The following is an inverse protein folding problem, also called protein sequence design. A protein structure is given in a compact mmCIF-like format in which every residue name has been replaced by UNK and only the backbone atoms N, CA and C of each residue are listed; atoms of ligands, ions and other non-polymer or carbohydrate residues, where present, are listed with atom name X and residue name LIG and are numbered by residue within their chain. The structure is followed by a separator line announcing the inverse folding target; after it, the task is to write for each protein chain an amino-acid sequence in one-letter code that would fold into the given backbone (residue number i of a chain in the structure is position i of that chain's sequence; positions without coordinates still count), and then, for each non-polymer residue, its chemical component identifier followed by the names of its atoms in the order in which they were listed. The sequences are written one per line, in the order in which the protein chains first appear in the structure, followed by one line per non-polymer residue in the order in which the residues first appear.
data_IF_187352299626
#
_entry.id   IF_187352299626
#
_cell.length_a   1.000
_cell.length_b   1.000
_cell.length_c   1.000
_cell.angle_alpha   90.00
_cell.angle_beta   90.00
_cell.angle_gamma   90.00
#
_symmetry.space_group_name_H-M   'P 1'
#
loop_
_entity.id
_entity.type
_entity.pdbx_description
1 polymer ?
#
# COMPACT_ATOMS: atom_id res chain seq x y z
N UNK A 1 16.81 23.91 0.02
CA UNK A 1 15.90 23.03 -1.04
C UNK A 1 16.85 22.99 -2.11
N UNK A 2 17.95 23.78 -2.08
CA UNK A 2 19.01 23.84 -3.13
C UNK A 2 19.93 22.87 -4.19
N UNK A 3 20.24 21.54 -2.83
CA UNK A 3 21.14 20.54 -2.85
C UNK A 3 20.81 19.29 -3.75
N UNK A 4 19.07 19.46 -3.46
CA UNK A 4 18.66 17.89 -4.42
C UNK A 4 18.87 18.43 -5.65
N UNK A 5 18.54 19.39 -6.29
CA UNK A 5 18.69 20.10 -7.46
C UNK A 5 19.52 19.72 -8.32
N UNK A 6 20.82 20.41 -7.63
CA UNK A 6 21.68 20.30 -8.18
C UNK A 6 22.37 18.83 -8.63
N UNK A 7 21.96 17.80 -7.61
CA UNK A 7 22.23 15.96 -7.49
C UNK A 7 21.82 15.71 -8.83
N UNK A 8 20.48 16.14 -8.87
CA UNK A 8 19.22 15.41 -9.82
C UNK A 8 19.88 16.21 -11.60
N UNK A 9 20.32 17.31 -11.57
CA UNK A 9 20.73 17.89 -12.59
C UNK A 9 22.35 17.03 -13.18
N UNK A 10 23.13 16.58 -12.20
CA UNK A 10 24.41 15.86 -12.49
C UNK A 10 24.33 14.88 -13.05
N UNK A 11 22.96 14.11 -12.30
CA UNK A 11 22.31 13.08 -12.69
C UNK A 11 21.73 12.66 -14.43
N UNK A 12 21.52 13.83 -14.56
CA UNK A 12 20.48 14.15 -16.08
C UNK A 12 21.60 14.31 -17.13
N UNK A 13 22.76 15.17 -16.52
CA UNK A 13 24.37 15.27 -17.31
C UNK A 13 25.30 14.42 -17.63
N UNK A 14 24.70 13.07 -16.52
CA UNK A 14 25.87 11.81 -16.74
C UNK A 14 24.87 10.98 -17.87
N UNK A 15 23.60 11.09 -17.71
CA UNK A 15 22.66 10.23 -18.65
C UNK A 15 22.65 10.78 -20.28
N UNK A 16 22.90 12.54 -20.03
CA UNK A 16 22.83 12.50 -21.78
C UNK A 16 24.01 12.48 -22.17
N UNK A 17 25.14 12.45 -21.41
CA UNK A 17 26.90 12.14 -22.06
C UNK A 17 27.20 10.72 -22.09
N UNK A 18 26.01 9.63 -21.71
CA UNK A 18 26.96 8.20 -21.75
C UNK A 18 26.39 7.51 -23.56
N UNK A 19 27.10 8.07 -24.52
CA UNK A 19 26.87 7.00 -25.11
C UNK A 19 28.80 6.97 -26.22
N UNK A 20 29.79 6.52 -25.30
CA UNK A 20 30.48 5.56 -26.51
C UNK A 20 31.32 4.71 -25.51
N UNK A 21 30.98 3.05 -25.92
CA UNK A 21 32.38 2.20 -25.91
C UNK A 21 32.94 2.16 -27.38
N UNK A 22 33.61 2.77 -27.90
CA UNK A 22 33.99 2.28 -29.24
C UNK A 22 35.22 0.98 -28.46
N UNK A 23 35.09 -0.59 -29.18
CA UNK A 23 36.44 -1.08 -28.91
C UNK A 23 36.30 -1.87 -27.52
N UNK A 24 36.05 -3.40 -27.26
CA UNK A 24 37.20 -3.97 -27.35
C UNK A 24 36.58 -4.98 -27.71
N UNK A 25 37.80 -5.92 -28.54
CA UNK A 25 37.93 -6.81 -29.55
C UNK A 25 37.70 -8.26 -28.79
N UNK A 26 37.02 -8.85 -30.01
CA UNK A 26 36.08 -9.83 -29.54
C UNK A 26 36.35 -10.43 -31.49
N UNK A 27 37.36 -11.40 -31.70
CA UNK A 27 37.20 -12.13 -33.08
C UNK A 27 36.10 -12.72 -33.37
N UNK A 28 35.39 -12.36 -34.23
CA UNK A 28 34.17 -14.09 -34.44
C UNK A 28 35.01 -14.66 -35.95
N UNK A 29 35.19 -15.58 -35.61
CA UNK A 29 35.78 -16.46 -36.01
C UNK A 29 34.62 -16.82 -37.00
N UNK A 30 34.17 -15.80 -38.57
CA UNK A 30 33.33 -16.04 -39.78
C UNK A 30 34.08 -15.74 -41.07
N UNK A 31 34.60 -17.20 -41.55
CA UNK A 31 34.94 -16.95 -42.41
C UNK A 31 33.74 -16.18 -44.02
N UNK A 32 34.61 -15.07 -44.81
CA UNK A 32 34.05 -14.65 -45.76
C UNK A 32 34.12 -16.01 -46.39
N UNK A 33 32.44 -16.08 -47.40
CA UNK A 33 32.45 -17.28 -48.46
C UNK A 33 32.58 -15.91 -50.04
N UNK A 34 33.87 -16.13 -50.12
CA UNK A 34 33.80 -15.36 -51.62
C UNK A 34 33.16 -16.07 -52.39
N UNK A 35 32.28 -16.14 -53.57
CA UNK A 35 32.27 -16.08 -54.79
C UNK A 35 32.86 -15.59 -55.98
N UNK A 36 34.19 -16.49 -56.66
CA UNK A 36 35.11 -15.75 -57.49
C UNK A 36 34.14 -16.01 -59.08
N UNK A 37 33.77 -15.65 -60.03
CA UNK A 37 34.41 -14.13 -60.58
C UNK A 37 33.38 -14.12 -62.05
N UNK A 38 33.12 -12.87 -62.36
CA UNK A 38 32.55 -12.42 -63.74
C UNK A 38 33.54 -11.23 -64.34
N UNK A 39 34.04 -11.77 -65.31
CA UNK A 39 35.52 -10.95 -65.87
C UNK A 39 34.51 -10.23 -66.94
N UNK A 40 34.89 -8.27 -66.26
CA UNK A 40 34.22 -7.34 -67.66
C UNK A 40 34.98 -7.56 -68.97
N UNK A 41 35.12 -7.39 -70.08
CA UNK A 41 35.63 -7.40 -70.93
C UNK A 41 36.73 -6.56 -71.61
N UNK A 42 36.97 -5.69 -70.29
CA UNK A 42 38.86 -4.99 -69.78
C UNK A 42 39.02 -5.78 -69.20
N UNK A 43 39.41 -7.25 -68.90
CA UNK A 43 39.91 -8.14 -68.09
C UNK A 43 40.10 -7.96 -66.54
N UNK A 44 39.42 -7.03 -65.79
CA UNK A 44 39.12 -6.89 -64.44
C UNK A 44 38.30 -7.71 -64.03
N UNK A 45 38.83 -8.54 -62.98
CA UNK A 45 38.00 -9.31 -61.78
C UNK A 45 36.71 -8.82 -61.32
N UNK A 46 35.59 -8.68 -61.26
CA UNK A 46 34.82 -8.05 -60.25
C UNK A 46 34.40 -9.39 -59.14
N UNK A 47 34.91 -9.21 -57.75
CA UNK A 47 34.23 -9.49 -56.32
C UNK A 47 33.11 -9.28 -55.71
N UNK A 48 31.85 -9.97 -55.71
CA UNK A 48 30.76 -9.52 -55.08
C UNK A 48 30.50 -10.46 -53.81
N UNK A 49 31.04 -9.39 -52.62
CA UNK A 49 30.96 -10.20 -51.31
C UNK A 49 29.22 -9.81 -50.92
N UNK A 50 28.94 -11.08 -50.57
CA UNK A 50 27.45 -11.05 -49.65
C UNK A 50 27.94 -10.77 -48.38
N UNK A 51 27.65 -9.81 -47.84
CA UNK A 51 27.83 -9.66 -46.36
C UNK A 51 26.34 -10.43 -45.96
N UNK A 52 26.45 -11.35 -44.70
CA UNK A 52 25.58 -11.24 -43.86
C UNK A 52 24.13 -9.97 -43.17
N UNK A 53 23.37 -9.71 -43.40
CA UNK A 53 22.25 -8.42 -42.83
C UNK A 53 22.83 -8.28 -41.45
N UNK A 54 24.12 -7.93 -41.26
CA UNK A 54 24.43 -7.46 -39.31
C UNK A 54 23.25 -6.92 -38.33
N UNK A 55 22.52 -6.74 -38.84
CA UNK A 55 20.96 -6.20 -37.90
C UNK A 55 19.40 -6.72 -37.88
N UNK A 56 19.66 -7.94 -38.11
CA UNK A 56 18.47 -8.69 -37.85
C UNK A 56 18.65 -9.86 -36.34
N UNK A 57 19.57 -9.62 -35.65
CA UNK A 57 19.44 -10.31 -34.78
C UNK A 57 19.58 -9.66 -33.22
N UNK A 58 19.49 -8.79 -33.16
CA UNK A 58 19.33 -7.89 -31.93
C UNK A 58 18.75 -6.87 -31.95
N UNK A 59 18.10 -5.95 -33.09
CA UNK A 59 16.96 -5.41 -33.00
C UNK A 59 15.75 -5.63 -32.44
N UNK A 60 16.01 -7.25 -33.17
CA UNK A 60 14.25 -7.61 -32.76
C UNK A 60 14.74 -8.40 -31.43
N UNK A 61 15.71 -8.86 -30.28
CA UNK A 61 15.64 -8.99 -29.24
C UNK A 61 15.68 -8.08 -28.29
N UNK A 62 15.88 -6.80 -28.25
CA UNK A 62 15.65 -5.60 -27.88
C UNK A 62 14.65 -5.21 -28.13
N UNK A 63 14.22 -4.84 -29.16
CA UNK A 63 12.17 -4.75 -29.78
C UNK A 63 11.01 -5.69 -28.91
N UNK A 64 11.30 -7.35 -28.92
CA UNK A 64 10.80 -8.49 -27.94
C UNK A 64 10.96 -7.60 -26.38
N UNK A 65 12.16 -7.77 -25.86
CA UNK A 65 12.07 -7.54 -24.59
C UNK A 65 11.42 -6.24 -23.96
N UNK A 66 11.70 -5.03 -25.15
CA UNK A 66 10.83 -4.34 -24.84
C UNK A 66 9.10 -3.94 -25.11
N UNK A 67 8.85 -4.96 -25.94
CA UNK A 67 7.34 -5.27 -25.62
C UNK A 67 6.87 -6.14 -24.95
N UNK A 68 7.63 -6.78 -24.40
CA UNK A 68 7.29 -7.89 -23.01
C UNK A 68 7.58 -6.88 -22.05
N UNK A 69 8.42 -5.78 -21.69
CA UNK A 69 8.59 -4.89 -20.80
C UNK A 69 7.11 -4.05 -20.33
N UNK A 70 6.80 -3.50 -22.01
CA UNK A 70 5.23 -3.09 -21.70
C UNK A 70 4.17 -3.88 -21.51
N UNK A 71 4.12 -5.04 -21.70
CA UNK A 71 2.98 -5.75 -21.49
C UNK A 71 2.71 -5.82 -19.67
N UNK A 72 4.29 -6.16 -19.03
CA UNK A 72 4.52 -6.14 -18.06
C UNK A 72 3.86 -4.91 -16.88
N UNK A 73 4.44 -3.71 -17.62
CA UNK A 73 4.01 -2.51 -16.93
C UNK A 73 2.48 -2.10 -17.26
N UNK A 74 1.73 -2.22 -18.06
CA UNK A 74 0.71 -2.07 -18.81
C UNK A 74 -0.39 -3.29 -17.53
N UNK A 75 -0.44 -4.74 -17.31
CA UNK A 75 -0.44 -5.58 -16.52
C UNK A 75 0.13 -4.89 -15.35
N UNK A 76 0.83 -4.29 -14.37
CA UNK A 76 1.03 -4.21 -13.34
C UNK A 76 0.08 -2.70 -13.10
N UNK A 77 0.23 -1.96 -14.11
CA UNK A 77 -0.75 -0.98 -14.17
C UNK A 77 -2.06 -0.84 -13.45
N UNK A 78 -2.77 -2.16 -14.11
CA UNK A 78 -4.03 -2.44 -13.88
C UNK A 78 -3.81 -3.39 -12.87
N UNK A 79 -3.69 -3.85 -12.48
CA UNK A 79 -3.12 -4.64 -10.82
C UNK A 79 -3.49 -3.32 -9.89
N UNK A 80 -2.28 -2.67 -10.12
CA UNK A 80 -2.44 -1.12 -8.94
C UNK A 80 -4.01 -0.43 -8.76
N UNK A 81 -4.58 -0.43 -10.07
CA UNK A 81 -5.86 0.48 -10.40
C UNK A 81 -7.08 -0.93 -9.36
N UNK A 82 -6.99 -1.84 -9.72
CA UNK A 82 -7.91 -3.66 -8.93
C UNK A 82 -7.57 -2.91 -7.39
N UNK A 83 -6.06 -2.71 -6.87
CA UNK A 83 -5.76 -2.31 -5.67
C UNK A 83 -6.14 -1.07 -5.01
N UNK A 84 -6.34 -0.34 -5.67
CA UNK A 84 -6.82 0.75 -5.46
C UNK A 84 -8.15 0.88 -5.06
N UNK A 85 -8.93 0.16 -5.73
CA UNK A 85 -10.42 -0.20 -5.71
C UNK A 85 -10.71 -0.74 -4.39
N UNK A 86 -9.70 -1.40 -4.77
CA UNK A 86 -10.17 -2.71 -2.97
C UNK A 86 -9.50 -1.65 -1.77
N UNK A 87 -8.63 -1.20 -1.70
CA UNK A 87 -8.05 -0.24 -0.68
C UNK A 87 -8.89 0.22 -0.25
N UNK A 88 -9.46 1.25 -1.16
CA UNK A 88 -10.69 2.46 -1.01
C UNK A 88 -12.11 1.55 -0.44
N UNK A 89 -12.06 0.29 -0.78
CA UNK A 89 -13.52 -0.33 -0.38
C UNK A 89 -13.26 -0.97 1.14
N UNK A 90 -11.84 -1.59 1.73
CA UNK A 90 -11.38 -2.22 2.46
C UNK A 90 -11.58 -0.79 3.67
N UNK A 91 -10.82 0.67 3.18
CA UNK A 91 -11.34 2.10 4.40
C UNK A 91 -12.59 2.33 4.52
N UNK A 92 -13.50 2.16 3.65
CA UNK A 92 -15.08 2.63 4.00
C UNK A 92 -15.55 1.36 4.72
N UNK A 93 -15.18 -0.13 4.64
CA UNK A 93 -15.44 -0.73 5.51
C UNK A 93 -14.75 -0.55 7.17
N UNK A 94 -13.46 -0.54 7.33
CA UNK A 94 -13.22 -0.06 8.80
C UNK A 94 -13.61 1.62 8.92
N UNK A 95 -13.50 2.22 8.72
CA UNK A 95 -14.75 3.43 8.77
C UNK A 95 -16.34 3.23 9.31
N UNK A 96 -16.58 2.37 8.78
CA UNK A 96 -18.06 1.69 8.80
C UNK A 96 -17.96 1.06 10.43
N UNK A 97 -17.16 0.01 10.59
CA UNK A 97 -17.14 -0.85 11.62
C UNK A 97 -16.20 0.43 12.94
N UNK A 98 -15.48 1.57 12.81
CA UNK A 98 -15.26 2.44 13.95
C UNK A 98 -16.65 3.15 14.38
N UNK A 99 -17.42 3.40 13.49
CA UNK A 99 -19.18 3.91 13.78
C UNK A 99 -19.49 3.25 14.73
N UNK A 100 -19.35 1.47 14.19
CA UNK A 100 -20.62 0.78 14.91
C UNK A 100 -19.97 0.84 16.19
N UNK A 101 -18.18 0.69 16.23
CA UNK A 101 -17.55 0.71 17.59
C UNK A 101 -17.82 1.81 18.51
N UNK A 102 -17.88 3.01 18.11
CA UNK A 102 -17.98 4.20 19.24
C UNK A 102 -19.63 4.07 19.71
N UNK A 103 -20.83 3.57 18.55
CA UNK A 103 -22.00 3.55 19.16
C UNK A 103 -22.14 2.58 20.18
N UNK A 104 -21.19 0.93 19.89
CA UNK A 104 -21.26 0.10 21.42
C UNK A 104 -20.55 0.57 22.26
N UNK A 105 -19.98 2.00 22.35
CA UNK A 105 -18.80 2.00 23.89
C UNK A 105 -19.80 3.22 24.01
N UNK A 106 -20.80 3.65 23.40
CA UNK A 106 -21.93 4.83 24.02
C UNK A 106 -22.48 3.33 24.99
N UNK A 107 -22.98 2.95 24.60
CA UNK A 107 -24.05 1.90 24.69
C UNK A 107 -23.68 1.45 26.37
N UNK A 108 -22.39 0.85 26.34
CA UNK A 108 -21.56 -0.20 27.75
C UNK A 108 -21.72 1.49 28.78
N UNK A 109 -20.90 2.87 28.12
CA UNK A 109 -21.38 3.69 29.26
C UNK A 109 -22.43 3.93 30.05
N UNK A 110 -23.63 4.29 28.79
CA UNK A 110 -24.82 4.29 29.08
C UNK A 110 -25.21 3.10 30.66
N UNK A 111 -24.86 2.13 30.03
CA UNK A 111 -24.93 0.88 31.25
C UNK A 111 -24.50 0.54 31.96
N UNK A 112 -22.88 0.88 32.33
CA UNK A 112 -22.69 1.23 33.39
C UNK A 112 -23.41 2.58 34.33
N UNK A 113 -23.48 3.50 33.51
CA UNK A 113 -23.77 4.95 34.59
C UNK A 113 -25.27 4.62 34.93
N UNK A 114 -26.10 3.56 34.17
CA UNK A 114 -27.52 3.51 34.95
C UNK A 114 -27.26 2.61 35.85
N UNK A 115 -26.22 1.49 36.27
CA UNK A 115 -26.29 0.47 36.91
C UNK A 115 -25.87 1.29 38.17
N UNK A 116 -24.57 2.60 38.05
CA UNK A 116 -24.43 3.17 39.15
C UNK A 116 -25.82 3.86 39.89
N UNK A 117 -26.08 3.98 39.08
CA UNK A 117 -27.50 5.07 39.09
C UNK A 117 -28.34 4.41 40.17
N UNK A 118 -28.59 3.17 39.68
CA UNK A 118 -30.03 1.77 40.57
C UNK A 118 -28.73 1.70 41.92
N UNK A 119 -27.74 1.21 41.87
CA UNK A 119 -27.48 1.01 42.98
C UNK A 119 -27.20 2.17 43.85
N UNK A 120 -26.79 3.39 43.95
CA UNK A 120 -27.07 4.80 44.17
C UNK A 120 -28.40 4.74 45.12
N UNK A 121 -29.42 4.96 44.56
CA UNK A 121 -31.15 4.81 44.65
C UNK A 121 -31.40 3.79 45.27
N UNK A 122 -30.97 2.31 45.61
CA UNK A 122 -30.78 1.32 46.01
C UNK A 122 -30.34 1.55 47.62
N UNK A 123 -28.92 1.72 47.69
CA UNK A 123 -28.69 2.44 49.04
C UNK A 123 -29.14 3.34 49.25
N UNK A 124 -29.50 4.42 48.82
CA UNK A 124 -30.41 5.17 49.31
C UNK A 124 -31.74 5.06 50.11
N UNK A 125 -32.76 4.12 49.51
CA UNK A 125 -33.85 3.32 49.97
C UNK A 125 -33.41 2.91 51.09
N UNK A 126 -32.70 1.36 50.73
CA UNK A 126 -32.26 0.84 52.29
C UNK A 126 -31.82 2.21 53.24
N UNK A 127 -31.38 2.72 53.25
CA UNK A 127 -31.16 3.82 54.54
C UNK A 127 -31.76 4.34 54.72
N UNK A 128 -32.91 5.23 53.89
CA UNK A 128 -33.99 5.91 54.47
C UNK A 128 -34.81 4.97 55.64
N UNK A 129 -35.17 3.38 55.07
CA UNK A 129 -36.43 2.41 55.50
C UNK A 129 -35.51 1.90 56.64
N UNK A 130 -33.82 2.02 57.09
CA UNK A 130 -33.22 1.98 57.76
C UNK A 130 -33.58 3.02 59.21
N UNK A 131 -33.15 4.28 58.71
CA UNK A 131 -33.34 5.63 59.47
C UNK A 131 -34.99 5.54 60.06
N UNK A 132 -36.17 5.03 59.28
CA UNK A 132 -37.32 5.43 59.49
C UNK A 132 -37.71 4.22 60.97
N UNK A 133 -37.43 2.91 60.66
CA UNK A 133 -37.03 2.13 61.14
C UNK A 133 -36.44 2.22 62.62
N UNK A 134 -35.12 2.95 62.53
CA UNK A 134 -34.63 3.36 64.44
C UNK A 134 -35.31 4.32 64.90
N UNK A 135 -36.01 5.35 63.95
CA UNK A 135 -36.87 6.49 64.59
C UNK A 135 -38.79 6.03 65.12
N UNK A 136 -38.80 5.18 64.06
CA UNK A 136 -40.43 4.56 64.91
C UNK A 136 -39.86 3.26 66.02
N UNK A 137 -39.26 2.56 66.69
CA UNK A 137 -38.78 1.95 67.58
C UNK A 137 -37.72 2.81 68.80
N UNK A 138 -37.71 3.99 68.49
CA UNK A 138 -37.37 4.84 69.49
C UNK A 138 -38.80 5.12 69.95
N UNK A 139 -39.26 6.16 69.18
CA UNK A 139 -41.11 6.57 69.59
C UNK A 139 -41.48 5.34 70.18
N UNK A 140 -41.52 4.45 70.11
CA UNK A 140 -42.05 3.27 70.69
C UNK A 140 -41.67 3.29 72.00
N UNK A 141 -40.49 2.87 72.06
CA UNK A 141 -39.59 2.74 73.58
C UNK A 141 -40.02 4.07 74.24
N UNK A 142 -40.11 5.44 73.58
CA UNK A 142 -40.29 6.80 74.82
C UNK A 142 -42.13 6.50 74.72
N UNK A 143 -42.73 5.92 74.31
CA UNK A 143 -44.21 6.15 74.27
C UNK A 143 -44.62 4.46 75.65
N UNK A 144 -43.44 3.72 75.22
CA UNK A 144 -43.84 2.61 76.61
C UNK A 144 -42.63 3.06 78.17
N UNK A 145 -42.18 3.74 77.89
CA UNK A 145 -41.43 4.54 79.12
C UNK A 145 -42.56 5.90 79.75
N UNK A 146 -43.13 6.21 79.36
CA UNK A 146 -44.36 7.22 79.55
C UNK A 146 -45.34 6.63 79.86
N UNK A 147 -45.69 5.41 79.69
CA UNK A 147 -46.93 4.69 80.17
C UNK A 147 -46.38 4.02 81.50
N UNK A 148 -45.38 3.97 81.88
CA UNK A 148 -44.46 3.03 83.22
C UNK A 148 -44.86 3.57 83.86
N UNK A 149 -44.75 5.60 83.87
CA UNK A 149 -44.53 6.32 84.85
C UNK A 149 -45.94 6.88 85.76
#
# INVERSE_FOLDING_TARGET
MQATSNLLNLLLLSLLAGLDPSKTQISPKEGWQVYSSAQDPDGRCICTVVAPEQNLCSRDAKSRQLRQLLEKVQNMSQSIEVLNLRTQRDFQYVLKMETQMKGLKAKFRQIEDDRKTLMTKHFQVGLTSAIFSIHTRRGACRAASTALS
#
